data_IF_438367816157
#
_entry.id   IF_438367816157
#
_cell.length_a   1.000
_cell.length_b   1.000
_cell.length_c   1.000
_cell.angle_alpha   90.00
_cell.angle_beta   90.00
_cell.angle_gamma   90.00
#
_symmetry.space_group_name_H-M   'P 1'
#
loop_
_entity.id
_entity.type
_entity.pdbx_description
1 polymer ?
#
# COMPACT_ATOMS: atom_id res chain seq x y z
N UNK A 1 1.69 -1.67 8.08
CA UNK A 1 0.85 -0.84 7.16
C UNK A 1 -0.23 -0.02 7.67
N UNK A 2 -0.96 -0.54 8.69
CA UNK A 2 -1.77 0.77 9.48
C UNK A 2 -1.66 0.26 10.58
N UNK A 3 -2.17 1.27 11.73
CA UNK A 3 -2.33 1.28 13.23
C UNK A 3 -3.22 0.71 13.84
N UNK A 4 -4.90 0.80 12.93
CA UNK A 4 -5.91 0.48 13.43
C UNK A 4 -6.80 -0.18 11.93
N UNK A 5 -7.82 -1.15 12.47
CA UNK A 5 -8.34 -1.65 11.28
C UNK A 5 -9.55 -0.35 10.55
N UNK A 6 -9.79 0.47 11.59
CA UNK A 6 -10.27 1.25 10.50
C UNK A 6 -9.77 2.64 9.69
N UNK A 7 -8.17 2.76 10.09
CA UNK A 7 -7.52 3.32 9.49
C UNK A 7 -6.74 2.21 8.35
N UNK A 8 -6.84 1.06 8.37
CA UNK A 8 -6.74 0.18 7.23
C UNK A 8 -7.60 0.31 6.04
N UNK A 9 -9.06 0.07 6.47
CA UNK A 9 -10.20 -0.12 5.88
C UNK A 9 -10.12 1.34 4.90
N UNK A 10 -9.94 2.84 5.42
CA UNK A 10 -9.84 4.03 4.55
C UNK A 10 -8.88 3.84 3.95
N UNK A 11 -7.43 3.17 4.14
CA UNK A 11 -6.66 3.19 2.88
C UNK A 11 -6.67 2.23 1.60
N UNK A 12 -7.30 0.99 1.82
CA UNK A 12 -7.77 0.26 0.87
C UNK A 12 -8.69 0.73 -0.06
N UNK A 13 -9.95 1.54 0.69
CA UNK A 13 -10.80 2.48 -0.19
C UNK A 13 -10.02 3.65 -1.08
N UNK A 14 -9.38 4.28 -0.57
CA UNK A 14 -8.55 5.00 -1.52
C UNK A 14 -7.51 4.27 -2.41
N UNK A 15 -7.52 3.26 -3.06
CA UNK A 15 -6.48 2.44 -3.35
C UNK A 15 -5.14 2.53 -3.57
N UNK A 16 -4.82 2.81 -1.84
CA UNK A 16 -3.45 2.83 -1.74
C UNK A 16 -2.65 1.28 -1.65
N UNK A 17 -3.05 0.44 -1.50
CA UNK A 17 -2.58 -0.81 -1.12
C UNK A 17 -2.65 -2.01 -2.90
N UNK A 18 -1.90 -2.74 -3.21
CA UNK A 18 -2.17 -3.59 -4.17
C UNK A 18 -1.92 -4.81 -3.62
N UNK A 19 -2.57 -6.23 -4.42
CA UNK A 19 -1.53 -7.65 -3.76
C UNK A 19 -1.29 -8.45 -5.31
N UNK A 20 0.06 -8.84 -5.04
CA UNK A 20 0.97 -8.67 -6.53
C UNK A 20 0.74 -7.81 -7.39
N UNK A 21 0.79 -7.70 -8.34
CA UNK A 21 -0.09 -6.92 -9.26
C UNK A 21 -0.68 -5.85 -9.66
N UNK A 22 -2.19 -6.34 -8.79
CA UNK A 22 -3.32 -5.80 -9.07
C UNK A 22 -3.53 -4.67 -7.66
N UNK A 23 -4.17 -3.64 -7.73
CA UNK A 23 -4.54 -2.17 -6.90
C UNK A 23 -6.06 -2.98 -6.63
N UNK A 24 -6.42 -3.08 -5.10
CA UNK A 24 -7.14 -3.47 -4.17
C UNK A 24 -7.79 -2.44 -4.15
N UNK A 25 -9.31 -2.00 -3.82
CA UNK A 25 -10.25 -1.02 -3.46
C UNK A 25 -10.92 -1.56 -2.78
N UNK A 26 -11.81 -2.81 -2.81
CA UNK A 26 -12.15 -3.72 -1.91
C UNK A 26 -11.81 -4.20 -0.43
N UNK A 27 -12.35 -3.87 0.61
CA UNK A 27 -11.93 -3.97 1.85
C UNK A 27 -12.51 -5.37 2.12
N UNK A 28 -13.51 -6.23 1.27
CA UNK A 28 -13.79 -7.50 1.63
C UNK A 28 -12.66 -8.89 1.04
N UNK A 29 -11.99 -8.17 0.02
CA UNK A 29 -11.19 -8.75 -0.35
C UNK A 29 -10.37 -10.15 0.14
N UNK A 30 -10.41 -11.15 0.35
CA UNK A 30 -9.78 -12.35 0.67
C UNK A 30 -8.44 -12.57 0.22
N UNK A 31 -7.69 -12.21 1.12
CA UNK A 31 -6.10 -12.79 0.83
C UNK A 31 -5.63 -14.17 1.42
N UNK A 32 -5.31 -14.96 0.47
CA UNK A 32 -4.80 -16.10 0.42
C UNK A 32 -3.34 -16.21 1.66
N UNK A 33 -3.10 -17.36 2.13
CA UNK A 33 -1.36 -17.62 2.66
C UNK A 33 -0.28 -17.30 1.29
N UNK A 34 -0.25 -17.52 0.35
CA UNK A 34 0.78 -17.33 -0.73
C UNK A 34 0.37 -16.11 -1.39
N UNK A 35 -0.53 -15.48 -0.94
CA UNK A 35 -0.77 -13.53 -1.30
C UNK A 35 0.07 -12.80 -0.85
N UNK A 36 -0.18 -13.40 0.78
CA UNK A 36 0.21 -12.17 2.16
C UNK A 36 1.31 -11.96 1.49
N UNK A 37 2.59 -12.26 1.48
CA UNK A 37 3.82 -11.60 1.35
C UNK A 37 4.10 -11.00 -0.14
N UNK A 38 2.59 -10.77 -1.00
CA UNK A 38 3.05 -9.60 -1.87
C UNK A 38 1.90 -8.58 -1.37
N UNK A 39 1.47 -8.30 -0.40
CA UNK A 39 0.79 -7.41 0.05
C UNK A 39 1.28 -6.06 0.28
N UNK A 40 1.34 -5.07 -0.61
CA UNK A 40 2.34 -3.96 -0.61
C UNK A 40 1.68 -2.74 -0.85
N UNK A 41 2.02 -1.31 -1.21
CA UNK A 41 1.83 -0.47 -1.34
C UNK A 41 1.48 -0.45 -2.91
N UNK A 42 0.85 0.29 -3.35
CA UNK A 42 0.96 0.76 -4.87
C UNK A 42 2.26 2.22 -4.72
N UNK A 43 2.91 1.70 -6.53
CA UNK A 43 4.18 2.90 -7.23
C UNK A 43 3.34 3.98 -7.36
N UNK A 44 3.73 4.68 -6.56
CA UNK A 44 2.91 6.53 -6.65
C UNK A 44 2.19 6.67 -5.27
N UNK A 45 1.88 6.15 -4.29
CA UNK A 45 1.24 6.32 -2.85
C UNK A 45 1.84 7.27 -2.35
N UNK A 46 1.18 8.07 -1.86
CA UNK A 46 1.35 9.09 -0.97
C UNK A 46 2.08 8.51 0.43
N UNK A 47 1.30 7.87 0.42
CA UNK A 47 1.85 6.81 1.78
C UNK A 47 3.32 6.25 2.14
N UNK A 48 3.44 5.94 1.03
CA UNK A 48 4.84 5.08 0.65
C UNK A 48 5.77 5.91 0.33
N UNK A 49 5.61 7.43 -0.03
CA UNK A 49 6.05 8.46 -0.07
C UNK A 49 7.11 8.65 0.84
N UNK A 50 6.01 8.66 2.28
CA UNK A 50 6.02 10.02 3.78
C UNK A 50 6.76 8.84 4.25
N UNK A 51 6.79 7.74 3.95
CA UNK A 51 7.68 6.29 4.73
C UNK A 51 9.24 6.71 4.14
N UNK A 52 8.74 6.16 3.02
CA UNK A 52 10.55 6.83 2.30
C UNK A 52 11.18 8.15 3.28
N UNK A 53 10.15 9.15 2.72
CA UNK A 53 11.07 10.36 2.96
C UNK A 53 11.12 10.36 4.79
N UNK A 54 10.25 9.84 5.47
CA UNK A 54 10.64 9.40 6.83
C UNK A 54 12.31 8.59 7.57
N UNK A 55 12.52 7.58 6.20
CA UNK A 55 13.37 7.29 6.24
C UNK A 55 14.68 7.38 5.67
N UNK A 56 14.51 8.94 5.01
CA UNK A 56 15.50 9.84 4.43
C UNK A 56 16.18 9.06 3.40
N UNK A 57 15.10 8.02 2.76
CA UNK A 57 15.59 6.75 1.35
C UNK A 57 14.60 7.49 0.39
N UNK A 58 14.30 8.56 0.17
CA UNK A 58 13.46 9.43 -0.95
C UNK A 58 14.53 9.31 -2.16
N UNK A 59 14.12 8.91 -3.23
CA UNK A 59 14.19 8.66 -4.04
C UNK A 59 13.44 9.50 -5.65
N UNK A 60 13.70 10.30 -5.67
CA UNK A 60 13.01 10.99 -6.62
C UNK A 60 12.88 10.93 -8.20
N UNK A 61 13.44 9.85 -8.47
CA UNK A 61 13.74 9.30 -9.88
C UNK A 61 12.62 8.44 -10.25
N UNK A 62 12.31 7.38 -9.64
CA UNK A 62 11.22 6.24 -9.60
C UNK A 62 9.80 6.73 -9.47
N UNK A 63 9.50 8.11 -9.88
CA UNK A 63 8.17 8.80 -10.33
C UNK A 63 7.75 9.52 -10.98
N UNK A 64 8.75 9.17 -12.52
CA UNK A 64 8.33 9.76 -13.62
C UNK A 64 8.05 8.78 -14.26
#
# INVERSE_FOLDING_TARGET
MAETVQAANKIIEQGHVRVGTETITDTAFLVTRSMEDFVTWVDGSKIKRNILKYREKLDDFDLL
#
